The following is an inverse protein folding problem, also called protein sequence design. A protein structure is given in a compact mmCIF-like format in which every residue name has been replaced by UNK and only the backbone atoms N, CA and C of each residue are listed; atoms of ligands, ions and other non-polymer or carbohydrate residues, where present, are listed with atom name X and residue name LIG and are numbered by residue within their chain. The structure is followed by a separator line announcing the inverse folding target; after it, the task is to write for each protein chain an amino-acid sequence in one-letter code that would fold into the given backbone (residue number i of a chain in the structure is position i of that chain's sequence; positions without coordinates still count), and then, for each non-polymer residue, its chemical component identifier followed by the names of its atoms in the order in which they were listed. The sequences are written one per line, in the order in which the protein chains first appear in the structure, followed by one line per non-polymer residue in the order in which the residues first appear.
data_IF_214592899134
#
_entry.id   IF_214592899134
#
_cell.length_a   1.000
_cell.length_b   1.000
_cell.length_c   1.000
_cell.angle_alpha   90.00
_cell.angle_beta   90.00
_cell.angle_gamma   90.00
#
_symmetry.space_group_name_H-M   'P 1'
#
loop_
_entity.id
_entity.type
_entity.pdbx_description
1 polymer ?
#
# COMPACT_ATOMS: atom_id res chain seq x y z
N UNK A 1 -7.57 -18.71 20.28
CA UNK A 1 -8.10 -18.81 18.48
C UNK A 1 -7.60 -17.57 18.18
N UNK A 2 -6.54 -17.38 17.44
CA UNK A 2 -6.13 -16.22 16.48
C UNK A 2 -7.18 -16.79 14.76
N UNK A 3 -8.47 -16.18 14.90
CA UNK A 3 -9.34 -15.82 14.04
C UNK A 3 -8.55 -15.68 12.64
N UNK A 4 -8.47 -16.02 12.10
CA UNK A 4 -7.55 -15.71 10.64
C UNK A 4 -8.24 -14.34 10.09
N UNK A 5 -6.73 -13.33 9.44
CA UNK A 5 -7.51 -12.38 8.64
C UNK A 5 -8.49 -12.21 7.66
N UNK A 6 -9.15 -11.39 8.22
CA UNK A 6 -10.75 -11.38 7.00
C UNK A 6 -10.26 -10.65 5.32
N UNK A 7 -9.62 -11.10 4.45
CA UNK A 7 -9.29 -10.78 3.07
C UNK A 7 -10.48 -10.10 2.11
N UNK A 8 -10.81 -9.16 2.19
CA UNK A 8 -11.86 -8.90 0.72
C UNK A 8 -11.77 -8.95 -0.38
N UNK A 9 -12.96 -9.95 -1.06
CA UNK A 9 -13.13 -10.26 -1.91
C UNK A 9 -12.42 -9.41 -3.24
N UNK A 10 -12.87 -7.98 -2.52
CA UNK A 10 -13.24 -6.85 -3.42
C UNK A 10 -12.11 -5.43 -3.14
N UNK A 11 -11.59 -4.94 -3.71
CA UNK A 11 -11.18 -3.39 -3.87
C UNK A 11 -11.17 -2.61 -4.46
N UNK A 12 -11.22 -1.54 -3.73
CA UNK A 12 -11.17 -0.18 -4.77
C UNK A 12 -10.25 -0.05 -5.19
N UNK A 13 -9.80 0.32 -6.85
CA UNK A 13 -8.68 -0.09 -7.33
C UNK A 13 -7.94 1.46 -7.33
N UNK A 14 -6.21 1.50 -6.68
CA UNK A 14 -5.88 3.25 -6.61
C UNK A 14 -5.22 3.58 -7.89
N UNK A 15 -5.40 3.35 -8.78
CA UNK A 15 -5.28 3.95 -10.38
C UNK A 15 -6.57 4.55 -11.38
N UNK A 16 -7.28 4.03 -11.22
CA UNK A 16 -8.55 4.19 -11.68
C UNK A 16 -10.22 4.07 -10.86
N UNK A 17 -10.28 3.91 -9.36
CA UNK A 17 -11.24 3.71 -8.84
C UNK A 17 -12.70 3.09 -8.79
N UNK A 18 -12.38 1.93 -9.81
CA UNK A 18 -13.44 0.73 -10.33
C UNK A 18 -12.76 -0.14 -9.47
N UNK A 19 -13.57 -1.13 -9.34
CA UNK A 19 -13.63 -2.45 -8.46
C UNK A 19 -12.34 -3.19 -8.92
N UNK A 20 -11.69 -3.71 -8.18
CA UNK A 20 -10.35 -4.70 -7.98
C UNK A 20 -10.92 -6.03 -7.69
N UNK A 21 -10.73 -7.12 -8.15
CA UNK A 21 -11.44 -8.61 -7.95
C UNK A 21 -10.57 -9.30 -7.35
N UNK A 22 -10.25 -10.18 -6.43
CA UNK A 22 -9.26 -10.85 -5.56
C UNK A 22 -9.39 -12.37 -6.46
N UNK A 23 -7.74 -12.33 -7.16
CA UNK A 23 -7.30 -13.26 -8.03
C UNK A 23 -7.16 -14.55 -7.33
N UNK A 24 -6.26 -14.15 -5.62
CA UNK A 24 -5.80 -15.02 -5.10
C UNK A 24 -6.95 -16.17 -4.58
N UNK A 25 -6.72 -17.51 -4.27
CA UNK A 25 -7.95 -18.07 -3.14
C UNK A 25 -7.65 -17.96 -1.86
N UNK A 26 -8.27 -18.26 -0.89
CA UNK A 26 -7.83 -17.54 0.63
C UNK A 26 -7.27 -19.27 1.01
N UNK A 27 -6.71 -19.09 1.89
CA UNK A 27 -5.44 -20.27 2.44
C UNK A 27 -6.51 -20.94 3.36
N UNK A 28 -6.71 -22.41 3.52
CA UNK A 28 -7.22 -23.42 3.99
C UNK A 28 -7.10 -22.96 5.80
N UNK A 29 -6.07 -22.30 6.40
CA UNK A 29 -5.81 -21.72 7.73
C UNK A 29 -6.71 -20.19 8.20
N UNK A 30 -7.03 -20.03 6.62
CA UNK A 30 -7.10 -18.77 6.47
C UNK A 30 -6.22 -17.48 6.33
N UNK A 31 -6.12 -16.16 6.23
CA UNK A 31 -4.93 -15.06 5.86
C UNK A 31 -3.92 -14.84 7.37
N UNK A 32 -2.82 -15.05 7.21
CA UNK A 32 -1.80 -14.22 7.59
C UNK A 32 -1.06 -13.18 7.74
N UNK A 33 -0.48 -12.18 8.42
CA UNK A 33 0.18 -10.99 8.26
C UNK A 33 1.49 -11.31 7.67
N UNK A 34 1.63 -10.60 6.75
CA UNK A 34 2.85 -10.69 5.61
C UNK A 34 2.52 -11.97 4.46
N UNK A 35 1.30 -12.39 4.28
CA UNK A 35 0.90 -12.87 2.92
C UNK A 35 0.58 -12.05 2.11
N UNK A 36 1.02 -12.42 0.38
CA UNK A 36 0.48 -11.69 -0.63
C UNK A 36 -0.85 -11.86 -1.02
N UNK A 37 -1.56 -11.16 -1.38
CA UNK A 37 -3.19 -11.03 -2.14
C UNK A 37 -2.95 -10.25 -3.28
N UNK A 38 -3.43 -11.08 -4.10
CA UNK A 38 -3.18 -10.69 -6.15
C UNK A 38 -4.38 -10.14 -5.66
N UNK A 39 -4.99 -9.06 -6.58
CA UNK A 39 -6.36 -8.48 -7.23
C UNK A 39 -5.85 -8.03 -8.95
N UNK A 40 -6.77 -7.68 -9.54
CA UNK A 40 -7.16 -7.35 -10.86
C UNK A 40 -8.34 -6.37 -11.04
N UNK A 41 -7.69 -5.40 -11.33
CA UNK A 41 -9.10 -4.54 -12.04
C UNK A 41 -9.79 -4.80 -12.81
N UNK A 42 -11.33 -4.51 -12.82
CA UNK A 42 -12.18 -4.98 -14.07
C UNK A 42 -11.42 -3.35 -14.91
N UNK A 43 -11.64 -2.57 -14.52
CA UNK A 43 -11.60 -1.17 -15.89
C UNK A 43 -10.29 -1.61 -15.78
N UNK A 44 -9.26 -0.69 -15.44
CA UNK A 44 -7.57 -0.65 -16.12
C UNK A 44 -7.51 -1.57 -16.83
N UNK A 45 -7.38 -2.96 -16.23
CA UNK A 45 -7.02 -4.36 -15.98
C UNK A 45 -5.31 -4.75 -15.75
N UNK A 46 -4.85 -3.41 -14.52
CA UNK A 46 -4.02 -3.46 -13.99
C UNK A 46 -4.20 -4.75 -12.56
N UNK A 47 -2.72 -4.93 -12.51
CA UNK A 47 -2.58 -5.99 -10.98
C UNK A 47 -2.20 -5.78 -10.18
N UNK A 48 -2.45 -5.61 -8.90
CA UNK A 48 -1.95 -5.02 -7.67
C UNK A 48 -1.53 -6.66 -6.75
N UNK A 49 -0.65 -6.57 -5.89
CA UNK A 49 -0.47 -7.47 -5.04
C UNK A 49 0.16 -6.47 -3.88
N UNK A 50 -0.75 -6.78 -3.05
CA UNK A 50 -1.02 -5.94 -1.38
C UNK A 50 -0.90 -7.46 -0.21
N UNK A 51 0.00 -6.81 0.33
CA UNK A 51 0.18 -7.64 2.25
C UNK A 51 -0.67 -7.48 2.66
N UNK A 52 -1.54 -8.72 3.33
CA UNK A 52 -1.72 -8.70 4.44
C UNK A 52 -1.47 -7.74 5.72
N UNK A 53 -2.01 -6.94 6.33
CA UNK A 53 -1.90 -6.18 6.67
C UNK A 53 -1.98 -6.51 8.56
N UNK A 54 -1.37 -6.48 9.41
CA UNK A 54 -2.26 -6.50 11.14
C UNK A 54 -3.19 -5.54 11.09
N UNK A 55 -4.27 -5.81 11.76
CA UNK A 55 -5.29 -4.61 11.55
C UNK A 55 -5.10 -3.66 12.77
N UNK A 56 -4.44 -4.33 14.13
CA UNK A 56 -3.82 -3.36 15.08
C UNK A 56 -2.92 -2.22 14.95
N UNK A 57 -1.82 -2.47 13.97
CA UNK A 57 -0.79 -2.10 13.67
C UNK A 57 -1.24 -0.98 12.55
N UNK A 58 -2.01 -0.60 12.39
CA UNK A 58 -2.80 0.78 11.80
C UNK A 58 -1.94 1.70 10.71
N UNK A 59 -1.66 1.22 9.54
CA UNK A 59 -1.04 1.85 8.52
C UNK A 59 0.06 2.84 8.91
N UNK A 60 0.87 2.24 9.75
CA UNK A 60 1.85 3.72 9.61
C UNK A 60 3.03 3.04 8.79
N UNK A 61 3.03 3.52 7.25
CA UNK A 61 4.09 3.95 6.73
C UNK A 61 5.46 3.77 7.04
N UNK A 62 6.32 3.10 6.88
CA UNK A 62 7.86 3.23 6.97
C UNK A 62 7.77 4.91 7.49
N UNK A 63 8.00 4.82 8.61
CA UNK A 63 7.66 6.47 9.33
C UNK A 63 9.06 6.95 8.62
N UNK A 64 9.19 8.00 7.42
CA UNK A 64 9.99 8.89 6.79
C UNK A 64 11.09 9.57 7.82
N UNK A 65 11.16 9.04 8.77
CA UNK A 65 12.10 10.19 10.08
C UNK A 65 13.24 10.37 10.05
N UNK A 66 13.90 9.13 8.60
CA UNK A 66 15.57 9.45 8.10
C UNK A 66 15.61 10.08 7.41
N UNK A 67 14.28 10.38 6.63
CA UNK A 67 14.66 11.64 5.69
C UNK A 67 13.58 12.54 6.17
N UNK A 68 14.09 13.65 6.68
CA UNK A 68 13.38 14.83 6.78
C UNK A 68 12.56 15.82 5.87
N UNK A 69 11.68 15.07 5.40
CA UNK A 69 10.91 15.68 3.94
C UNK A 69 10.28 16.99 3.99
N UNK A 70 10.47 17.25 5.25
CA UNK A 70 10.25 19.02 4.86
C UNK A 70 11.32 20.25 5.32
N UNK A 71 12.91 19.35 5.52
CA UNK A 71 14.14 20.12 5.47
C UNK A 71 14.04 20.40 3.98
N UNK A 72 13.95 18.81 3.21
CA UNK A 72 14.51 18.62 2.18
C UNK A 72 13.55 19.71 0.88
N UNK A 73 12.60 20.39 0.91
CA UNK A 73 11.34 20.81 0.49
C UNK A 73 11.93 22.39 0.58
N UNK A 74 12.66 22.70 1.46
CA UNK A 74 13.13 24.20 1.98
C UNK A 74 14.46 24.02 1.03
N UNK A 75 15.26 23.12 1.67
CA UNK A 75 16.22 23.28 0.44
C UNK A 75 16.35 23.33 -1.06
N UNK A 76 15.18 22.89 -1.50
CA UNK A 76 15.24 23.24 -3.16
C UNK A 76 14.75 24.71 -3.30
N UNK A 77 13.59 24.73 -2.74
CA UNK A 77 13.20 26.30 -2.95
C UNK A 77 14.76 27.73 -2.75
N UNK A 78 15.48 26.94 -1.81
CA UNK A 78 16.56 27.83 -2.31
C UNK A 78 17.27 28.43 -3.38
N UNK A 79 17.07 29.84 -4.10
CA UNK A 79 17.79 30.47 -5.35
C UNK A 79 18.55 30.20 -5.40
N UNK A 80 19.18 29.58 -5.95
CA UNK A 80 20.84 29.55 -6.18
C UNK A 80 21.39 30.56 -6.45
N UNK A 81 22.35 31.17 -5.70
CA UNK A 81 22.57 32.80 -5.90
C UNK A 81 24.48 32.54 -6.87
N UNK A 82 24.08 32.22 -7.90
CA UNK A 82 24.75 32.28 -9.14
C UNK A 82 26.04 33.24 -8.31
N UNK A 83 27.29 32.35 -8.22
CA UNK A 83 28.78 32.86 -8.27
C UNK A 83 28.92 33.82 -9.54
N UNK A 84 29.20 35.20 -8.95
CA UNK A 84 29.71 36.01 -10.43
C UNK A 84 31.43 36.00 -10.02
#
# INVERSE_FOLDING_TARGET
MSDGIEVPETITCVDCGETAHRLTPPPEDGWEVGDFVAYRCSGCRDRWDLVVSDPESGGGADTESDFDLRRWLAERDRPNKGED
#
